data_IF_347236194624
#
_entry.id   IF_347236194624
#
_cell.length_a   1.000
_cell.length_b   1.000
_cell.length_c   1.000
_cell.angle_alpha   90.00
_cell.angle_beta   90.00
_cell.angle_gamma   90.00
#
_symmetry.space_group_name_H-M   'P 1'
#
loop_
_entity.id
_entity.type
_entity.pdbx_description
1 polymer ?
#
# COMPACT_ATOMS: atom_id res chain seq x y z
N UNK A 1 -12.99 10.65 21.19
CA UNK A 1 -11.56 10.47 21.71
C UNK A 1 -11.61 8.75 21.15
N UNK A 2 -12.02 7.90 21.73
CA UNK A 2 -12.06 6.78 20.89
C UNK A 2 -11.99 6.29 19.28
N UNK A 3 -12.85 7.60 18.45
CA UNK A 3 -12.65 7.04 17.45
C UNK A 3 -11.26 8.20 16.60
N UNK A 4 -10.99 9.12 17.38
CA UNK A 4 -9.47 9.32 16.71
C UNK A 4 -8.23 8.21 17.15
N UNK A 5 -8.39 7.33 17.81
CA UNK A 5 -7.06 6.48 18.45
C UNK A 5 -7.26 5.28 17.29
N UNK A 6 -8.65 4.92 17.24
CA UNK A 6 -9.04 3.63 16.25
C UNK A 6 -8.22 4.32 14.86
N UNK A 7 -8.56 5.72 14.22
CA UNK A 7 -8.02 6.14 12.97
C UNK A 7 -6.56 6.24 12.81
N UNK A 8 -5.65 6.22 14.12
CA UNK A 8 -4.38 6.33 14.03
C UNK A 8 -3.32 4.89 14.20
N UNK A 9 -4.37 4.53 14.77
CA UNK A 9 -4.08 2.83 14.88
C UNK A 9 -4.62 1.77 13.50
N UNK A 10 -5.34 1.99 12.40
CA UNK A 10 -5.71 1.50 10.84
C UNK A 10 -4.45 2.45 10.42
N UNK A 11 -3.70 3.33 10.38
CA UNK A 11 -2.75 4.39 9.50
C UNK A 11 -1.83 3.61 9.58
N UNK A 12 -1.24 3.45 11.34
CA UNK A 12 0.14 2.97 11.42
C UNK A 12 0.11 1.54 11.15
N UNK A 13 -1.28 0.88 11.47
CA UNK A 13 -0.86 -0.92 10.56
C UNK A 13 -1.05 -0.60 9.30
N UNK A 14 -1.27 -0.07 8.32
CA UNK A 14 -1.66 0.00 6.43
C UNK A 14 -0.17 0.06 6.25
N UNK A 15 0.19 1.22 6.97
CA UNK A 15 2.07 2.08 6.79
C UNK A 15 2.96 0.68 7.15
N UNK A 16 3.29 0.05 8.27
CA UNK A 16 3.57 -1.23 8.92
C UNK A 16 3.59 -2.12 7.88
N UNK A 17 2.63 -2.51 7.50
CA UNK A 17 1.73 -3.50 6.40
C UNK A 17 2.86 -3.53 5.49
N UNK A 18 2.31 -2.18 4.85
CA UNK A 18 2.64 -2.05 3.02
C UNK A 18 3.81 -1.84 2.83
N UNK A 19 4.74 -1.34 4.06
CA UNK A 19 6.32 -0.81 4.18
C UNK A 19 6.83 -2.49 4.22
N UNK A 20 6.34 -3.70 5.07
CA UNK A 20 6.69 -4.84 5.11
C UNK A 20 7.13 -5.41 3.32
N UNK A 21 5.30 -5.15 2.91
CA UNK A 21 5.61 -5.72 1.42
C UNK A 21 6.65 -5.28 0.33
N UNK A 22 6.86 -3.82 0.18
CA UNK A 22 7.93 -3.08 -0.18
C UNK A 22 9.37 -4.00 -0.42
N UNK A 23 9.37 -3.76 1.03
CA UNK A 23 10.65 -4.21 1.53
C UNK A 23 11.25 -5.73 1.18
N UNK A 24 10.01 -6.60 1.35
CA UNK A 24 9.78 -8.10 0.80
C UNK A 24 10.03 -8.39 -0.62
N UNK A 25 9.72 -7.29 -1.60
CA UNK A 25 9.66 -7.26 -2.58
C UNK A 25 10.56 -6.88 -3.52
N UNK A 26 10.98 -5.81 -2.83
CA UNK A 26 13.01 -5.15 -3.34
C UNK A 26 14.11 -5.05 -2.65
N UNK A 27 14.01 -6.01 -1.01
CA UNK A 27 15.13 -5.71 -0.51
C UNK A 27 14.96 -4.63 0.59
N UNK A 28 16.13 -4.91 1.10
CA UNK A 28 16.23 -3.43 2.11
C UNK A 28 16.60 -2.30 1.41
N UNK A 29 17.81 -2.62 0.24
CA UNK A 29 18.38 -0.83 -0.48
C UNK A 29 17.01 -0.44 -1.24
N UNK A 30 16.48 -1.63 -1.87
CA UNK A 30 15.78 -0.97 -3.02
C UNK A 30 14.57 -0.39 -2.54
N UNK A 31 14.13 -1.17 -1.23
CA UNK A 31 13.11 -0.15 -0.80
C UNK A 31 13.27 0.97 -0.18
N UNK A 32 14.64 1.54 0.47
CA UNK A 32 14.85 2.33 0.69
C UNK A 32 15.39 3.58 -0.36
N UNK A 33 15.71 2.81 -1.57
CA UNK A 33 15.85 3.77 -2.57
C UNK A 33 14.62 4.39 -2.99
N UNK A 34 13.27 3.73 -3.22
CA UNK A 34 12.28 3.67 -3.30
C UNK A 34 11.38 4.79 -2.34
N UNK A 35 11.51 4.62 -1.27
CA UNK A 35 11.14 5.54 0.21
C UNK A 35 11.97 6.65 -0.52
N UNK A 36 12.97 7.03 -0.60
CA UNK A 36 13.37 8.11 -1.02
C UNK A 36 12.62 8.96 -2.19
N UNK A 37 13.06 8.80 -3.05
CA UNK A 37 12.50 9.10 -4.16
C UNK A 37 10.89 9.58 -4.14
N UNK A 38 9.95 8.66 -3.79
CA UNK A 38 9.01 8.72 -3.38
C UNK A 38 8.50 10.02 -2.37
N UNK A 39 8.90 9.83 -1.61
CA UNK A 39 8.95 11.11 -0.23
C UNK A 39 9.43 12.01 -1.01
N UNK A 40 10.53 12.54 -1.90
CA UNK A 40 10.51 13.57 -2.63
C UNK A 40 10.07 14.32 -3.60
N UNK A 41 9.31 13.38 -4.30
CA UNK A 41 8.17 13.60 -5.07
C UNK A 41 6.68 13.96 -4.41
N UNK A 42 6.66 13.17 -3.37
CA UNK A 42 5.10 13.77 -2.74
C UNK A 42 5.12 14.79 -1.75
N UNK A 43 6.52 14.67 -1.17
CA UNK A 43 6.75 16.01 -0.31
C UNK A 43 6.21 15.40 1.14
N UNK A 44 5.73 14.13 1.48
CA UNK A 44 5.29 13.64 2.67
C UNK A 44 5.91 12.26 2.41
N UNK A 45 5.77 11.57 3.80
CA UNK A 45 5.94 9.97 4.12
C UNK A 45 4.71 9.11 2.25
N UNK A 46 5.50 8.14 2.37
CA UNK A 46 4.97 8.06 0.55
C UNK A 46 3.49 6.47 1.20
N UNK A 47 3.75 6.27 2.46
CA UNK A 47 3.29 4.51 2.68
C UNK A 47 1.66 6.18 3.99
N UNK A 48 1.90 7.24 4.49
CA UNK A 48 0.96 7.91 4.66
C UNK A 48 -0.12 8.38 3.36
N UNK A 49 0.89 9.09 2.36
CA UNK A 49 -0.10 9.38 1.18
C UNK A 49 -1.03 7.85 0.52
N UNK A 50 -0.22 7.02 0.81
CA UNK A 50 -1.25 5.78 0.29
C UNK A 50 -2.32 5.96 1.11
N UNK A 51 -2.29 5.97 2.42
CA UNK A 51 -3.30 5.74 3.54
C UNK A 51 -4.44 7.46 3.10
N UNK A 52 -3.92 7.95 2.36
CA UNK A 52 -4.86 9.53 2.30
C UNK A 52 -5.52 9.47 1.11
N UNK A 53 -4.51 9.29 0.26
CA UNK A 53 -4.90 9.32 -1.76
C UNK A 53 -3.87 7.91 -2.25
N UNK A 54 -4.42 6.99 -2.22
CA UNK A 54 -4.25 5.81 -3.07
C UNK A 54 -3.34 6.35 -4.59
N UNK A 55 -4.33 7.14 -5.04
CA UNK A 55 -3.74 7.33 -6.43
C UNK A 55 -2.81 8.36 -6.52
N UNK A 56 -2.91 8.93 -5.51
CA UNK A 56 -1.15 10.09 -5.61
C UNK A 56 0.40 8.81 -5.17
N UNK A 57 -0.22 7.83 -4.68
CA UNK A 57 1.53 7.17 -4.07
C UNK A 57 1.51 6.13 -5.63
N UNK A 58 0.77 6.03 -6.30
CA UNK A 58 0.46 5.24 -8.10
C UNK A 58 0.99 6.15 -9.00
N UNK A 59 0.49 7.54 -8.89
CA UNK A 59 1.69 9.06 -9.92
C UNK A 59 2.42 9.00 -9.78
N UNK A 60 2.72 9.08 -7.96
CA UNK A 60 3.90 9.50 -8.05
C UNK A 60 5.12 7.83 -8.33
N UNK A 61 4.84 6.93 -8.18
CA UNK A 61 5.03 5.64 -8.97
C UNK A 61 5.73 5.88 -10.07
N UNK A 62 4.69 6.16 -10.99
CA UNK A 62 4.55 6.37 -12.49
C UNK A 62 5.89 7.56 -13.05
N UNK A 63 5.25 8.90 -11.65
CA UNK A 63 6.76 10.00 -12.36
C UNK A 63 7.99 9.22 -11.72
N UNK A 64 8.36 8.76 -10.81
CA UNK A 64 9.43 7.71 -10.48
C UNK A 64 10.38 6.77 -11.60
N UNK A 65 9.45 6.20 -11.83
CA UNK A 65 9.75 4.86 -12.67
C UNK A 65 9.34 4.61 -14.32
N UNK A 66 8.50 5.72 -14.41
CA UNK A 66 7.91 5.63 -15.49
C UNK A 66 6.99 4.50 -16.10
N UNK A 67 7.10 3.70 -17.12
CA UNK A 67 6.45 2.60 -17.61
C UNK A 67 6.72 1.72 -16.89
N UNK A 68 7.96 1.47 -15.54
CA UNK A 68 8.21 0.08 -14.87
C UNK A 68 6.97 0.59 -13.70
N UNK A 69 6.19 1.41 -13.73
CA UNK A 69 5.49 1.83 -12.30
C UNK A 69 4.22 0.45 -12.20
N UNK A 70 3.61 0.44 -13.63
CA UNK A 70 2.65 -0.16 -13.61
C UNK A 70 2.74 -1.67 -13.53
N UNK A 71 3.89 -2.16 -13.74
CA UNK A 71 4.55 -3.52 -13.64
C UNK A 71 5.04 -4.11 -11.75
N UNK A 72 5.35 -3.20 -11.45
CA UNK A 72 5.34 -2.81 -10.16
C UNK A 72 4.52 -2.96 -9.41
N UNK A 73 3.28 -2.12 -9.68
CA UNK A 73 1.95 -2.22 -9.19
C UNK A 73 1.42 -3.51 -9.26
N UNK A 74 1.28 -4.15 -10.17
CA UNK A 74 1.23 -5.45 -10.60
C UNK A 74 1.40 -6.52 -9.90
N UNK A 75 2.96 -6.39 -9.60
CA UNK A 75 3.58 -7.19 -8.75
C UNK A 75 2.91 -7.01 -7.12
N UNK A 76 2.64 -6.22 -6.53
CA UNK A 76 2.22 -5.71 -5.59
C UNK A 76 1.14 -5.83 -5.31
N UNK A 77 0.13 -5.87 -6.19
CA UNK A 77 -1.04 -5.93 -6.05
C UNK A 77 -0.96 -7.67 -6.06
N UNK A 78 -0.79 -8.54 -6.86
CA UNK A 78 -0.07 -9.59 -6.90
C UNK A 78 0.72 -10.53 -5.32
N UNK A 79 1.04 -9.84 -5.43
CA UNK A 79 1.76 -10.27 -4.23
C UNK A 79 1.25 -9.99 -2.63
N UNK A 80 0.27 -9.10 -2.85
CA UNK A 80 -1.08 -8.80 -1.99
C UNK A 80 -2.01 -9.72 -1.36
N UNK A 81 -2.53 -9.65 -2.54
CA UNK A 81 -3.72 -10.60 -2.62
C UNK A 81 -3.74 -11.74 -2.10
N UNK A 82 -2.07 -12.66 -3.10
CA UNK A 82 -2.09 -13.76 -2.68
C UNK A 82 -1.59 -14.22 -1.67
N UNK A 83 -0.49 -13.35 -1.04
CA UNK A 83 0.60 -13.62 0.54
C UNK A 83 -0.97 -13.86 1.50
N UNK A 84 -1.39 -12.60 1.44
CA UNK A 84 -2.75 -12.32 2.62
C UNK A 84 -3.82 -13.14 2.15
N UNK A 85 -3.94 -13.64 1.20
CA UNK A 85 -5.29 -14.67 1.21
C UNK A 85 -6.82 -13.59 0.88
N UNK A 86 -6.52 -12.53 0.35
CA UNK A 86 -7.91 -11.59 0.70
C UNK A 86 -8.50 -11.95 0.03
N UNK A 87 -10.01 -12.39 0.60
CA UNK A 87 -11.01 -12.90 0.13
C UNK A 87 -11.71 -11.73 -0.69
N UNK A 88 -12.66 -11.93 -1.66
CA UNK A 88 -13.74 -11.52 -2.60
C UNK A 88 -13.14 -10.35 -3.45
N UNK A 89 -11.12 -9.95 -3.89
CA UNK A 89 -10.90 -9.34 -4.16
C UNK A 89 -9.43 -9.82 -5.16
N UNK A 90 -9.80 -9.55 -6.13
CA UNK A 90 -8.56 -10.10 -7.42
C UNK A 90 -7.41 -8.88 -7.67
N UNK A 91 -6.41 -9.41 -7.63
CA UNK A 91 -5.38 -8.14 -8.18
C UNK A 91 -5.68 -7.23 -9.39
N UNK A 92 -6.35 -7.34 -10.25
CA UNK A 92 -6.95 -6.16 -10.79
C UNK A 92 -8.12 -5.35 -10.35
N UNK A 93 -8.99 -5.68 -9.22
CA UNK A 93 -9.78 -5.16 -8.84
C UNK A 93 -9.34 -4.25 -7.71
N UNK A 94 -8.12 -4.73 -6.63
CA UNK A 94 -7.13 -4.18 -5.61
C UNK A 94 -6.56 -3.33 -6.59
N UNK A 95 -5.92 -3.39 -7.52
CA UNK A 95 -5.02 -2.01 -8.66
C UNK A 95 -6.64 -0.92 -8.94
N UNK A 96 -7.58 -1.44 -9.29
CA UNK A 96 -8.71 -0.56 -9.36
C UNK A 96 -9.15 0.59 -8.22
N UNK A 97 -9.32 -0.29 -6.85
CA UNK A 97 -9.79 0.76 -5.97
C UNK A 97 -8.03 1.86 -5.89
N UNK A 98 -6.78 1.78 -5.52
CA UNK A 98 -5.84 2.50 -5.72
C UNK A 98 -5.76 3.64 -6.89
N UNK A 99 -6.38 3.06 -8.12
CA UNK A 99 -6.87 4.14 -9.15
C UNK A 99 -7.77 5.04 -8.92
N UNK A 100 -8.91 4.44 -8.00
CA UNK A 100 -9.88 4.95 -8.21
C UNK A 100 -9.79 6.19 -6.69
N UNK A 101 -10.49 7.50 -7.48
CA UNK A 101 -10.41 8.87 -6.51
C UNK A 101 -11.95 8.94 -5.09
N UNK A 102 -12.92 8.15 -5.70
CA UNK A 102 -14.00 7.73 -4.68
C UNK A 102 -13.64 7.37 -3.17
N UNK A 103 -14.56 8.02 -2.38
CA UNK A 103 -14.06 7.99 -0.99
C UNK A 103 -14.22 6.39 -0.51
N UNK A 104 -15.26 5.48 -1.08
CA UNK A 104 -15.70 4.40 -1.15
C UNK A 104 -14.52 3.34 -1.55
N UNK A 105 -13.81 3.40 -2.52
CA UNK A 105 -12.70 2.73 -2.95
C UNK A 105 -12.10 3.09 -2.71
N UNK A 106 -11.19 4.47 -1.81
CA UNK A 106 -10.50 4.37 -1.16
C UNK A 106 -10.95 3.63 0.47
N UNK A 107 -12.15 3.59 1.22
CA UNK A 107 -12.53 3.45 2.20
C UNK A 107 -12.04 1.54 2.42
N UNK A 108 -12.55 1.14 1.16
CA UNK A 108 -12.75 -0.24 0.79
C UNK A 108 -11.24 -0.87 0.59
N UNK A 109 -10.09 0.08 0.09
CA UNK A 109 -8.65 -0.21 -0.55
C UNK A 109 -8.34 -0.47 1.19
N UNK A 110 -8.53 0.28 2.22
CA UNK A 110 -8.03 0.65 3.67
C UNK A 110 -8.35 -0.78 4.18
N UNK A 111 -9.76 -0.74 4.42
CA UNK A 111 -10.27 -2.25 5.18
C UNK A 111 -9.47 -3.45 4.36
N UNK A 112 -9.19 -3.79 2.84
CA UNK A 112 -8.46 -4.93 2.60
C UNK A 112 -7.33 -5.19 3.55
N UNK A 113 -6.06 -3.48 3.39
CA UNK A 113 -5.27 -3.64 3.91
C UNK A 113 -5.07 -4.13 5.21
N UNK A 114 -5.78 -3.59 6.12
CA UNK A 114 -6.28 -3.77 7.62
C UNK A 114 -6.44 -5.38 8.24
N UNK A 115 -7.29 -5.49 7.14
CA UNK A 115 -7.40 -7.11 7.46
C UNK A 115 -6.35 -8.07 6.79
N UNK A 116 -5.96 -7.53 5.93
CA UNK A 116 -3.90 -8.34 5.60
C UNK A 116 -3.26 -8.09 7.29
N UNK A 117 -2.92 -7.16 7.53
CA UNK A 117 -1.88 -6.35 8.51
C UNK A 117 -2.85 -7.39 9.67
N UNK A 118 -3.88 -7.88 9.93
CA UNK A 118 -4.55 -7.65 11.33
C UNK A 118 -4.36 -9.94 11.44
N UNK A 119 -4.22 -10.14 9.82
CA UNK A 119 -4.57 -11.70 9.31
C UNK A 119 -2.83 -12.46 9.34
N UNK A 120 -1.82 -11.46 9.22
CA UNK A 120 -0.05 -11.34 9.65
C UNK A 120 -0.35 -11.76 10.90
N UNK A 121 -0.78 -12.74 11.58
CA UNK A 121 -0.42 -13.26 12.86
C UNK A 121 1.59 -14.28 12.21
N UNK A 122 2.31 -12.99 12.46
CA UNK A 122 3.29 -13.47 13.21
C UNK A 122 4.60 -13.93 11.65
N UNK A 123 5.35 -13.47 11.47
CA UNK A 123 6.57 -14.35 10.59
C UNK A 123 6.83 -15.66 11.08
N UNK A 124 6.80 -16.67 10.15
CA UNK A 124 6.86 -18.19 10.02
C UNK A 124 8.52 -18.23 10.45
N UNK A 125 8.67 -19.22 11.80
CA UNK A 125 9.54 -19.33 12.45
C UNK A 125 11.38 -19.77 11.55
#
# INVERSE_FOLDING_TARGET
MKMMVEGEERRMSVKIFFRGVIRSLLGESGSKVLEFHMTRILKADPYDVLYDDPKAFCDGLRIFLGSGADALLKVLAKNIVKEHSLKGVDPEEFLKLMEDRRKDSRDRFINLLVEAACGSGGPAP
#
